data_IF_297656785303
#
_entry.id   IF_297656785303
#
_cell.length_a   1.000
_cell.length_b   1.000
_cell.length_c   1.000
_cell.angle_alpha   90.00
_cell.angle_beta   90.00
_cell.angle_gamma   90.00
#
_symmetry.space_group_name_H-M   'P 1'
#
loop_
_entity.id
_entity.type
_entity.pdbx_description
1 polymer ?
#
# COMPACT_ATOMS: atom_id res chain seq x y z
N UNK A 1 -3.37 -13.58 -10.47
CA UNK A 1 -1.94 -14.51 -9.70
C UNK A 1 -1.92 -13.86 -8.68
N UNK A 2 -1.95 -14.03 -7.07
CA UNK A 2 -1.47 -12.98 -6.49
C UNK A 2 -0.08 -13.20 -5.96
N UNK A 3 0.81 -11.94 -5.88
CA UNK A 3 2.36 -12.28 -5.31
C UNK A 3 2.29 -12.71 -4.39
N UNK A 4 3.08 -13.33 -4.05
CA UNK A 4 3.54 -13.91 -2.43
C UNK A 4 4.76 -12.81 -1.98
N UNK A 5 5.18 -12.28 -2.62
CA UNK A 5 6.02 -10.94 -1.68
C UNK A 5 5.81 -9.75 -2.65
N UNK A 6 6.64 -8.75 -2.13
CA UNK A 6 6.35 -7.37 -2.56
C UNK A 6 7.48 -7.05 -3.58
N UNK A 7 8.69 -7.60 -4.02
CA UNK A 7 9.05 -7.94 -4.72
C UNK A 7 8.83 -8.45 -6.28
N UNK A 8 8.00 -9.23 -6.01
CA UNK A 8 6.85 -9.79 -6.96
C UNK A 8 5.55 -9.23 -7.57
N UNK A 9 5.31 -8.70 -6.60
CA UNK A 9 4.05 -7.42 -6.92
C UNK A 9 4.44 -6.58 -7.45
N UNK A 10 5.64 -6.24 -7.09
CA UNK A 10 6.72 -4.57 -7.77
C UNK A 10 7.36 -4.95 -9.31
N UNK A 11 7.11 -5.95 -9.75
CA UNK A 11 7.65 -6.10 -11.10
C UNK A 11 6.70 -6.66 -12.18
N UNK A 12 5.06 -6.79 -11.37
CA UNK A 12 4.56 -6.72 -11.93
C UNK A 12 3.07 -6.09 -12.69
N UNK A 13 3.22 -5.24 -13.85
CA UNK A 13 2.55 -4.58 -14.26
C UNK A 13 1.13 -4.00 -13.61
N UNK A 14 0.49 -5.37 -13.62
CA UNK A 14 -1.03 -5.45 -12.92
C UNK A 14 -1.06 -4.70 -11.35
N UNK A 15 -0.50 -5.45 -10.73
CA UNK A 15 -0.54 -5.14 -9.50
C UNK A 15 0.55 -3.59 -9.17
N UNK A 16 1.18 -2.97 -9.68
CA UNK A 16 1.80 -1.87 -9.47
C UNK A 16 0.66 -0.83 -10.28
N UNK A 17 -0.43 -1.11 -11.26
CA UNK A 17 -1.62 0.05 -11.47
C UNK A 17 -2.27 -0.37 -10.50
N UNK A 18 -2.65 -1.12 -9.61
CA UNK A 18 -3.68 -1.50 -8.35
C UNK A 18 -3.45 -0.75 -7.53
N UNK A 19 -1.74 -0.75 -7.20
CA UNK A 19 -1.32 -0.09 -5.69
C UNK A 19 -1.58 1.40 -6.34
N UNK A 20 -1.48 1.69 -7.66
CA UNK A 20 -1.49 3.13 -7.78
C UNK A 20 -2.86 3.97 -7.60
N UNK A 21 -3.94 2.88 -8.58
CA UNK A 21 -5.50 3.01 -8.11
C UNK A 21 -5.79 3.63 -6.95
N UNK A 22 -5.19 2.40 -5.67
CA UNK A 22 -5.42 2.79 -4.34
C UNK A 22 -4.97 4.05 -3.60
N UNK A 23 -3.72 3.83 -3.83
CA UNK A 23 -3.26 5.42 -3.31
C UNK A 23 -3.92 6.61 -3.95
N UNK A 24 -4.44 6.62 -5.09
CA UNK A 24 -4.96 7.48 -6.11
C UNK A 24 -6.76 7.73 -5.27
N UNK A 25 -7.21 6.60 -4.82
CA UNK A 25 -8.59 6.75 -3.81
C UNK A 25 -7.98 7.44 -2.51
N UNK A 26 -6.68 6.82 -2.41
CA UNK A 26 -6.30 7.64 -0.56
C UNK A 26 -6.18 9.03 -0.60
N UNK A 27 -5.78 9.27 -1.64
CA UNK A 27 -5.87 10.93 -2.00
C UNK A 27 -6.84 11.54 -2.06
N UNK A 28 -8.00 11.08 -3.48
CA UNK A 28 -9.11 11.33 -3.09
C UNK A 28 -10.11 11.76 -2.32
N UNK A 29 -9.88 10.56 -1.30
CA UNK A 29 -10.86 10.81 -0.35
C UNK A 29 -10.06 11.79 1.06
N UNK A 30 -8.95 12.08 0.75
CA UNK A 30 -8.40 12.87 1.76
C UNK A 30 -8.17 12.27 3.27
N UNK A 31 -7.71 10.78 3.02
CA UNK A 31 -7.66 10.33 4.75
C UNK A 31 -6.33 10.00 4.70
N UNK A 32 -5.36 10.47 3.74
CA UNK A 32 -3.85 10.53 4.33
C UNK A 32 -3.35 12.04 3.89
N UNK A 33 -2.89 12.54 4.59
CA UNK A 33 -1.75 13.97 4.61
C UNK A 33 -0.40 13.38 4.37
N UNK A 34 0.42 13.89 3.51
CA UNK A 34 1.92 13.28 3.23
C UNK A 34 2.40 14.27 4.05
N UNK A 35 2.66 14.04 4.91
CA UNK A 35 3.78 15.20 6.34
C UNK A 35 5.53 14.98 6.11
N UNK A 36 5.82 16.22 6.03
CA UNK A 36 7.32 15.63 6.11
C UNK A 36 7.95 15.59 7.11
N UNK A 37 9.09 14.86 7.29
CA UNK A 37 9.98 14.44 8.50
C UNK A 37 10.09 15.33 9.22
N UNK A 38 9.51 16.03 10.84
CA UNK A 38 10.50 17.01 11.04
C UNK A 38 11.52 16.66 11.97
N UNK A 39 12.58 17.88 11.34
CA UNK A 39 13.68 17.88 12.26
C UNK A 39 13.95 17.40 13.36
N UNK A 40 14.98 16.90 13.68
CA UNK A 40 15.09 15.82 14.99
C UNK A 40 14.26 14.71 15.59
N UNK A 41 13.46 14.10 14.49
CA UNK A 41 12.39 12.75 14.88
C UNK A 41 13.18 11.73 13.58
N UNK A 42 13.15 10.76 14.16
CA UNK A 42 13.75 9.84 13.76
C UNK A 42 12.50 9.53 12.98
N UNK A 43 11.73 9.05 11.86
CA UNK A 43 10.58 8.56 11.57
C UNK A 43 10.42 6.96 12.24
N UNK A 44 9.43 6.90 13.18
CA UNK A 44 9.24 5.74 13.51
C UNK A 44 9.03 4.66 12.47
N UNK A 45 9.75 3.75 12.29
CA UNK A 45 9.49 2.90 11.01
C UNK A 45 8.79 1.81 11.63
N UNK A 46 7.31 2.57 11.10
CA UNK A 46 6.23 1.49 11.28
C UNK A 46 5.74 0.80 10.10
N UNK A 47 6.74 -0.22 10.18
CA UNK A 47 6.64 -1.63 9.50
C UNK A 47 4.57 -2.05 8.83
N UNK A 48 4.00 -1.47 8.41
CA UNK A 48 2.59 -1.86 8.12
C UNK A 48 3.16 -3.08 7.26
N UNK A 49 2.21 -4.38 8.18
CA UNK A 49 2.26 -5.69 7.82
C UNK A 49 0.58 -5.30 7.10
N UNK A 50 0.63 -5.34 5.60
CA UNK A 50 -0.97 -5.51 4.71
C UNK A 50 -0.86 -7.69 5.31
N UNK A 51 -1.82 -7.86 6.54
CA UNK A 51 -2.66 -8.19 6.26
C UNK A 51 -3.76 -8.41 5.11
N UNK A 52 -3.33 -9.13 3.96
CA UNK A 52 -4.85 -9.47 2.89
C UNK A 52 -6.06 -9.44 4.17
N UNK A 53 -7.21 -9.09 3.96
CA UNK A 53 -8.28 -9.77 4.42
C UNK A 53 -8.68 -10.21 2.99
N UNK A 54 -8.36 -12.05 3.39
CA UNK A 54 -9.12 -12.94 2.70
C UNK A 54 -10.74 -12.41 2.38
N UNK A 55 -10.89 -12.20 1.58
CA UNK A 55 -12.50 -11.56 1.25
C UNK A 55 -12.70 -13.78 0.84
N UNK A 56 -12.87 -14.29 1.70
CA UNK A 56 -13.77 -15.91 1.21
C UNK A 56 -15.00 -15.21 0.74
N UNK A 57 -14.77 -14.77 -0.17
CA UNK A 57 -16.00 -14.90 -1.04
C UNK A 57 -15.82 -15.53 -2.88
N UNK A 58 -15.01 -16.49 -2.85
CA UNK A 58 -15.06 -17.72 -3.82
C UNK A 58 -16.66 -17.69 -4.33
N UNK A 59 -17.72 -17.50 -4.97
CA UNK A 59 -18.44 -18.21 -5.65
C UNK A 59 -18.24 -18.99 -6.82
#
# INVERSE_FOLDING_TARGET
MEPKNVKEAMTNPVWIESMQEELLQFKRIDVWVLVPIPNNISPLTLKWIFKNKHDEEQT
#
